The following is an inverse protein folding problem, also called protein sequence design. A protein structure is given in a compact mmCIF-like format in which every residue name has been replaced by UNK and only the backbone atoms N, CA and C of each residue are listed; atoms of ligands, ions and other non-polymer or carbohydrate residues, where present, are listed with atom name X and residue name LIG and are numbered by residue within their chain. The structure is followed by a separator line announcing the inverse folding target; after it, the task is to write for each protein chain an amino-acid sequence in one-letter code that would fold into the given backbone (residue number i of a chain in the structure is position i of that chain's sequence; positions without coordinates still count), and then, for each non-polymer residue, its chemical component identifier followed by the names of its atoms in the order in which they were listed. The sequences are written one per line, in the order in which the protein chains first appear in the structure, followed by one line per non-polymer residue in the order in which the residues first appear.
data_IF_574391840577
#
_entry.id   IF_574391840577
#
_cell.length_a   1.000
_cell.length_b   1.000
_cell.length_c   1.000
_cell.angle_alpha   90.00
_cell.angle_beta   90.00
_cell.angle_gamma   90.00
#
_symmetry.space_group_name_H-M   'P 1'
#
loop_
_entity.id
_entity.type
_entity.pdbx_description
1 polymer ?
#
# COMPACT_ATOMS: atom_id res chain seq x y z
N UNK A 1 2.88 17.79 -7.56
CA UNK A 1 3.08 17.09 -6.21
C UNK A 1 1.59 16.30 -5.50
N UNK A 2 1.20 15.30 -5.51
CA UNK A 2 0.30 14.90 -4.29
C UNK A 2 0.31 15.49 -2.77
N UNK A 3 -0.91 16.00 -2.72
CA UNK A 3 -1.44 16.94 -1.76
C UNK A 3 -2.15 16.08 -0.73
N UNK A 4 -1.95 16.31 0.54
CA UNK A 4 -2.86 15.24 1.77
C UNK A 4 -3.92 16.11 2.10
N UNK A 5 -4.72 15.50 2.25
CA UNK A 5 -6.33 16.43 3.71
C UNK A 5 -7.21 15.69 4.30
N UNK A 6 -7.65 16.50 4.84
CA UNK A 6 -9.05 15.56 5.49
C UNK A 6 -9.79 16.46 5.64
N UNK A 7 -11.31 16.10 6.07
CA UNK A 7 -12.57 16.37 5.91
C UNK A 7 -12.80 16.89 7.07
N UNK A 8 -12.96 17.86 8.12
CA UNK A 8 -13.31 18.09 9.34
C UNK A 8 -14.80 18.53 9.28
N UNK A 9 -15.62 17.74 10.25
CA UNK A 9 -16.74 18.22 10.75
C UNK A 9 -17.49 18.34 11.66
N UNK A 10 -17.36 19.99 11.41
CA UNK A 10 -18.25 20.83 12.54
C UNK A 10 -19.42 20.59 13.23
N UNK A 11 -20.55 20.62 12.02
CA UNK A 11 -21.90 19.74 12.80
C UNK A 11 -22.30 18.77 11.78
N UNK A 12 -22.92 17.46 12.28
CA UNK A 12 -23.67 16.84 12.08
C UNK A 12 -24.90 16.65 11.47
N UNK A 13 -25.13 17.70 10.61
CA UNK A 13 -26.59 17.68 10.13
C UNK A 13 -27.76 16.72 9.22
N UNK A 14 -26.82 15.33 9.50
CA UNK A 14 -27.64 14.31 8.49
C UNK A 14 -27.54 13.67 9.79
N UNK A 15 -27.33 13.86 11.05
CA UNK A 15 -27.00 12.26 12.42
C UNK A 15 -26.42 10.77 11.69
N UNK A 16 -25.95 10.72 10.31
CA UNK A 16 -25.60 10.01 10.73
C UNK A 16 -23.99 9.71 10.84
N UNK A 17 -23.30 10.76 10.43
CA UNK A 17 -21.54 10.89 10.05
C UNK A 17 -21.07 11.23 11.08
N UNK A 18 -21.51 11.68 12.32
CA UNK A 18 -20.89 12.23 13.16
C UNK A 18 -19.85 13.12 13.42
N UNK A 19 -19.23 14.31 13.75
CA UNK A 19 -18.37 15.44 14.34
C UNK A 19 -16.99 14.59 14.25
N UNK A 20 -16.40 16.05 14.00
CA UNK A 20 -14.64 15.88 13.74
C UNK A 20 -14.42 15.45 12.70
N UNK A 21 -12.62 14.42 12.30
CA UNK A 21 -12.78 14.03 11.62
C UNK A 21 -13.13 12.82 10.29
N UNK A 22 -13.86 13.07 9.30
CA UNK A 22 -14.75 12.25 8.78
C UNK A 22 -14.55 11.60 7.46
N UNK A 23 -13.34 11.86 6.64
CA UNK A 23 -12.48 11.30 5.98
C UNK A 23 -11.31 12.14 5.57
N UNK A 24 -10.29 11.20 5.29
CA UNK A 24 -8.74 11.28 4.67
C UNK A 24 -8.98 11.52 3.40
N UNK A 25 -8.05 12.22 2.55
CA UNK A 25 -8.39 12.71 0.96
C UNK A 25 -6.61 12.75 0.54
N UNK A 26 -6.58 12.47 -1.14
CA UNK A 26 -5.26 12.66 -1.27
C UNK A 26 -5.83 13.13 -2.71
N UNK A 27 -5.55 14.81 -3.34
CA UNK A 27 -5.50 15.08 -4.42
C UNK A 27 -4.20 14.89 -5.07
N UNK A 28 -4.33 14.56 -6.66
CA UNK A 28 -3.57 14.45 -7.42
C UNK A 28 -2.89 15.59 -8.25
N UNK A 29 -1.65 15.26 -8.85
CA UNK A 29 -1.64 16.52 -9.84
C UNK A 29 -2.34 16.65 -10.78
N UNK A 30 -3.03 16.15 -11.28
CA UNK A 30 -4.09 15.87 -12.51
C UNK A 30 -5.45 16.56 -12.10
N UNK A 31 -5.66 16.79 -10.48
CA UNK A 31 -6.60 17.31 -9.80
C UNK A 31 -7.67 16.33 -9.73
N UNK A 32 -7.44 15.02 -9.76
CA UNK A 32 -8.14 14.24 -9.57
C UNK A 32 -8.13 13.77 -7.63
N UNK A 33 -9.30 13.30 -7.10
CA UNK A 33 -9.26 13.02 -5.58
C UNK A 33 -9.67 12.20 -5.02
N UNK A 34 -9.13 11.46 -4.23
CA UNK A 34 -9.45 10.28 -3.61
C UNK A 34 -9.83 10.37 -2.31
N UNK A 35 -11.31 10.34 -1.83
CA UNK A 35 -11.53 10.14 -0.27
C UNK A 35 -11.48 8.95 0.19
N UNK A 36 -11.38 9.24 1.44
CA UNK A 36 -11.63 7.40 2.51
C UNK A 36 -12.24 8.03 3.52
N UNK A 37 -13.86 7.76 3.43
CA UNK A 37 -14.29 7.99 4.89
C UNK A 37 -14.26 6.73 5.95
N UNK A 38 -14.33 7.79 7.05
CA UNK A 38 -13.50 7.06 8.57
C UNK A 38 -15.30 6.64 9.04
N UNK A 39 -15.41 5.72 9.86
CA UNK A 39 -16.40 5.23 10.32
C UNK A 39 -16.97 3.65 10.37
N UNK A 40 -17.77 3.41 10.96
CA UNK A 40 -18.48 2.24 10.69
C UNK A 40 -18.59 1.28 8.94
N UNK A 41 -19.23 2.40 8.22
CA UNK A 41 -19.73 2.03 7.01
C UNK A 41 -18.38 2.84 6.14
N UNK A 42 -17.28 2.94 6.62
CA UNK A 42 -16.27 3.27 5.60
C UNK A 42 -16.01 2.83 3.76
N UNK A 43 -15.85 3.62 3.41
CA UNK A 43 -15.58 3.95 1.52
C UNK A 43 -14.41 4.50 1.33
N UNK A 44 -14.19 4.02 0.13
CA UNK A 44 -13.39 4.61 -0.76
C UNK A 44 -14.13 5.25 -1.93
N UNK A 45 -13.83 6.82 -2.45
CA UNK A 45 -14.64 7.26 -3.74
C UNK A 45 -13.29 8.33 -4.26
N UNK A 46 -13.24 7.84 -5.81
CA UNK A 46 -12.69 9.01 -6.38
C UNK A 46 -13.83 10.04 -6.97
N UNK A 47 -13.34 11.36 -7.07
CA UNK A 47 -14.23 12.45 -7.24
C UNK A 47 -12.88 13.42 -8.87
N UNK A 48 -13.46 13.95 -9.39
CA UNK A 48 -12.59 14.33 -10.80
C UNK A 48 -12.17 15.55 -9.70
N UNK A 49 -12.72 16.44 -9.09
CA UNK A 49 -11.71 17.63 -7.97
C UNK A 49 -12.13 16.92 -6.57
N UNK A 50 -11.55 17.48 -6.09
CA UNK A 50 -11.62 18.41 -4.62
C UNK A 50 -13.09 19.07 -4.27
N UNK A 51 -13.36 20.11 -5.07
CA UNK A 51 -14.04 20.80 -5.36
C UNK A 51 -15.28 20.64 -5.80
N UNK A 52 -15.68 19.64 -6.37
CA UNK A 52 -16.56 18.55 -6.73
C UNK A 52 -16.98 17.63 -5.30
N UNK A 53 -16.04 17.37 -4.75
CA UNK A 53 -16.56 16.36 -3.17
C UNK A 53 -16.83 17.44 -2.52
N UNK A 54 -16.19 18.38 -2.46
CA UNK A 54 -17.34 19.31 -1.24
C UNK A 54 -18.11 19.56 -1.57
N UNK A 55 -19.19 20.25 -3.10
CA UNK A 55 -19.60 20.71 -3.50
C UNK A 55 -21.43 19.82 -2.63
N UNK A 56 -20.90 18.34 -3.08
CA UNK A 56 -21.69 17.29 -2.14
C UNK A 56 -22.04 17.66 -0.71
N UNK A 57 -20.47 17.36 0.10
CA UNK A 57 -20.29 16.65 1.25
C UNK A 57 -20.13 18.04 2.42
N UNK A 58 -19.76 19.26 1.55
CA UNK A 58 -19.53 20.82 2.14
C UNK A 58 -20.60 20.75 3.62
N UNK A 59 -22.01 20.82 3.26
CA UNK A 59 -22.74 20.89 3.76
C UNK A 59 -22.95 22.59 4.54
N UNK A 60 -22.81 23.33 3.57
CA UNK A 60 -23.23 24.76 3.81
C UNK A 60 -21.87 25.09 4.73
N UNK A 61 -21.19 25.02 4.72
CA UNK A 61 -19.42 24.95 5.61
C UNK A 61 -19.31 24.24 6.77
N UNK A 62 -20.45 23.32 7.29
CA UNK A 62 -20.88 22.14 8.18
C UNK A 62 -19.57 20.97 8.17
N UNK A 63 -18.97 20.98 6.81
CA UNK A 63 -17.82 20.09 6.70
C UNK A 63 -17.17 20.82 5.93
N UNK A 64 -15.88 20.81 6.42
CA UNK A 64 -14.55 21.85 5.71
C UNK A 64 -13.49 21.36 5.36
N UNK A 65 -12.71 21.33 4.41
CA UNK A 65 -11.04 20.95 3.61
C UNK A 65 -10.25 20.98 4.93
N UNK A 66 -9.00 20.43 5.41
CA UNK A 66 -8.23 20.71 5.67
C UNK A 66 -6.77 20.33 5.12
N UNK A 67 -6.41 21.35 4.58
CA UNK A 67 -4.56 20.71 3.88
C UNK A 67 -3.97 20.04 5.37
N UNK A 68 -3.41 19.25 4.75
CA UNK A 68 -1.94 18.74 5.90
C UNK A 68 -0.94 19.24 5.03
N UNK A 69 -0.01 19.91 5.41
CA UNK A 69 1.35 20.43 5.00
C UNK A 69 2.46 19.43 4.96
N UNK A 70 1.99 18.39 5.81
CA UNK A 70 2.92 17.37 6.08
C UNK A 70 2.65 16.32 6.02
N UNK A 71 2.77 15.39 4.86
CA UNK A 71 2.80 14.12 5.24
C UNK A 71 4.22 13.25 5.65
N UNK A 72 4.15 13.63 6.65
CA UNK A 72 5.58 12.13 7.78
C UNK A 72 5.18 10.98 7.63
N UNK A 73 4.74 10.95 5.96
CA UNK A 73 5.43 9.37 6.10
C UNK A 73 6.86 8.90 5.47
N UNK A 74 7.24 8.34 6.60
CA UNK A 74 8.42 8.18 6.87
C UNK A 74 8.44 6.91 5.45
N UNK A 75 9.96 8.01 4.73
CA UNK A 75 10.11 7.03 3.64
C UNK A 75 9.98 6.04 3.58
N UNK A 76 9.58 5.24 3.23
CA UNK A 76 9.05 3.62 2.84
C UNK A 76 10.54 3.22 2.62
N UNK A 77 11.11 2.55 2.66
CA UNK A 77 12.71 1.67 2.21
C UNK A 77 12.55 1.01 1.63
N UNK A 78 12.57 1.68 0.49
CA UNK A 78 12.42 0.91 -0.95
C UNK A 78 12.10 2.21 -2.10
N UNK A 79 11.78 1.51 -3.32
CA UNK A 79 11.81 1.98 -4.83
C UNK A 79 10.42 1.92 -5.54
N UNK A 80 9.84 2.32 -6.86
CA UNK A 80 8.39 1.90 -6.97
C UNK A 80 9.33 2.17 -8.85
N UNK A 81 8.45 0.38 -9.04
CA UNK A 81 8.88 -0.05 -10.50
C UNK A 81 8.22 0.85 -11.40
N UNK A 82 9.44 1.09 -12.97
CA UNK A 82 8.71 1.67 -13.49
C UNK A 82 6.89 1.39 -14.63
N UNK A 83 6.47 0.41 -13.45
CA UNK A 83 5.24 -0.44 -13.70
C UNK A 83 4.45 0.12 -12.67
N UNK A 84 5.07 0.71 -11.71
CA UNK A 84 4.17 1.56 -10.11
C UNK A 84 3.95 0.41 -8.91
N UNK A 85 4.98 -0.58 -9.14
CA UNK A 85 4.98 -1.71 -8.07
C UNK A 85 5.78 -1.28 -7.29
N UNK A 86 5.94 -1.13 -5.33
CA UNK A 86 6.58 -0.71 -5.19
C UNK A 86 7.40 -1.93 -4.85
N UNK A 87 8.69 -1.42 -4.53
CA UNK A 87 9.72 -2.34 -4.04
C UNK A 87 10.58 -2.07 -2.93
N UNK A 88 10.58 -3.25 -1.99
CA UNK A 88 11.20 -2.74 -0.71
C UNK A 88 12.55 -2.79 -0.68
N UNK A 89 13.44 -2.68 0.39
CA UNK A 89 14.95 -2.80 0.46
C UNK A 89 15.03 -4.08 0.27
N UNK A 90 16.31 -4.43 -0.10
CA UNK A 90 16.47 -6.26 0.18
C UNK A 90 16.85 -6.56 1.66
N UNK A 91 16.15 -7.69 1.78
CA UNK A 91 16.37 -8.47 3.37
C UNK A 91 17.79 -9.46 3.38
N UNK A 92 18.60 -8.71 3.99
CA UNK A 92 19.83 -10.22 4.22
C UNK A 92 19.13 -11.31 5.12
N UNK A 93 19.40 -12.28 4.64
CA UNK A 93 19.52 -13.72 5.58
C UNK A 93 20.73 -13.91 6.23
N UNK A 94 20.32 -14.70 7.54
CA UNK A 94 21.46 -15.29 8.23
C UNK A 94 22.21 -16.49 7.48
N UNK A 95 22.64 -16.39 6.07
CA UNK A 95 22.85 -17.02 4.85
C UNK A 95 23.98 -16.41 4.14
N UNK A 96 23.64 -15.05 4.24
CA UNK A 96 24.03 -13.82 3.39
C UNK A 96 23.32 -14.02 1.97
N UNK A 97 22.46 -14.46 2.34
CA UNK A 97 21.29 -14.11 0.77
C UNK A 97 20.45 -13.19 1.03
N UNK A 98 19.99 -12.02 -0.23
CA UNK A 98 19.16 -11.09 -0.33
C UNK A 98 17.94 -11.70 -0.39
N UNK A 99 16.72 -11.17 0.19
CA UNK A 99 15.52 -11.54 -0.36
C UNK A 99 15.00 -10.55 -0.43
N UNK A 100 13.92 -10.84 -1.50
CA UNK A 100 13.52 -9.47 -2.13
C UNK A 100 11.88 -9.09 -2.12
N UNK A 101 12.02 -8.16 -1.53
CA UNK A 101 9.75 -8.21 -1.29
C UNK A 101 9.54 -7.09 -1.92
N UNK A 102 8.04 -6.95 -3.05
CA UNK A 102 7.73 -6.06 -3.85
C UNK A 102 6.38 -6.55 -3.69
N UNK A 103 5.75 -5.65 -4.48
CA UNK A 103 4.40 -5.09 -4.66
C UNK A 103 4.27 -6.00 -6.20
N UNK A 104 2.94 -6.87 -6.56
CA UNK A 104 2.87 -7.51 -7.19
C UNK A 104 0.85 -7.45 -8.12
N UNK A 105 0.90 -7.37 -9.69
CA UNK A 105 -0.40 -7.85 -9.77
C UNK A 105 -0.77 -9.30 -9.47
N UNK A 106 -0.50 -10.23 -9.35
CA UNK A 106 -0.99 -11.52 -8.20
C UNK A 106 -1.90 -11.43 -7.74
N UNK A 107 -3.04 -12.36 -7.92
CA UNK A 107 -3.90 -12.70 -6.71
C UNK A 107 -4.13 -13.06 -5.64
N UNK A 108 -2.72 -14.00 -5.42
CA UNK A 108 -2.63 -14.75 -3.97
C UNK A 108 -0.82 -14.38 -3.74
N UNK A 109 -0.51 -14.45 -2.43
CA UNK A 109 0.71 -14.35 -2.24
C UNK A 109 1.62 -15.87 -3.08
N UNK A 110 3.14 -15.09 -3.67
CA UNK A 110 3.88 -16.30 -4.36
C UNK A 110 5.35 -15.81 -4.19
N UNK A 111 6.11 -16.56 -4.32
CA UNK A 111 7.50 -16.61 -4.32
C UNK A 111 7.93 -16.86 -5.68
N UNK A 112 9.05 -16.15 -5.47
CA UNK A 112 9.83 -16.40 -7.17
C UNK A 112 10.99 -16.75 -6.56
N UNK A 113 11.47 -17.80 -7.10
CA UNK A 113 12.68 -18.96 -6.76
C UNK A 113 13.89 -18.48 -8.45
N UNK A 114 14.77 -17.64 -8.24
CA UNK A 114 15.05 -17.37 -9.19
C UNK A 114 16.82 -17.70 -8.80
N UNK A 115 17.44 -18.96 -9.82
CA UNK A 115 19.15 -18.83 -9.78
C UNK A 115 19.93 -17.90 -10.55
N UNK A 116 20.67 -17.45 -10.01
CA UNK A 116 21.43 -16.47 -10.51
C UNK A 116 22.91 -16.27 -11.28
N UNK A 117 23.31 -17.97 -10.85
CA UNK A 117 24.32 -18.23 -11.47
C UNK A 117 23.78 -19.53 -12.84
N UNK A 118 24.22 -19.23 -13.76
CA UNK A 118 24.41 -19.77 -14.99
C UNK A 118 23.39 -19.53 -16.07
N UNK A 119 22.16 -20.34 -16.57
CA UNK A 119 20.91 -19.64 -16.99
C UNK A 119 19.99 -19.43 -16.21
N UNK A 120 19.33 -18.56 -16.69
CA UNK A 120 18.23 -17.69 -15.46
C UNK A 120 16.85 -18.53 -15.79
N UNK A 121 16.99 -19.91 -14.29
CA UNK A 121 16.19 -20.18 -14.20
C UNK A 121 14.93 -19.34 -12.87
N UNK A 122 14.13 -19.65 -13.33
CA UNK A 122 12.52 -18.46 -12.24
C UNK A 122 11.57 -19.34 -12.52
N UNK A 123 11.41 -19.82 -10.94
CA UNK A 123 9.80 -20.77 -10.94
C UNK A 123 9.04 -19.57 -9.97
N UNK A 124 7.42 -19.58 -10.54
CA UNK A 124 6.34 -19.31 -9.39
C UNK A 124 6.08 -20.30 -8.44
N UNK A 125 5.93 -20.24 -7.14
CA UNK A 125 5.81 -20.72 -6.43
C UNK A 125 4.74 -20.64 -5.59
N UNK A 126 4.04 -21.30 -4.87
CA UNK A 126 2.88 -20.83 -4.06
C UNK A 126 3.86 -20.53 -2.15
N UNK A 127 3.34 -20.18 -1.30
CA UNK A 127 4.09 -20.12 0.22
C UNK A 127 4.32 -21.24 0.35
N UNK A 128 3.46 -22.27 0.19
CA UNK A 128 3.75 -23.64 0.63
C UNK A 128 4.34 -24.53 0.10
N UNK A 129 4.71 -24.60 -1.55
CA UNK A 129 5.60 -24.75 -2.14
C UNK A 129 6.79 -24.58 -2.09
N UNK A 130 7.08 -22.73 -2.34
CA UNK A 130 8.36 -22.22 -1.02
C UNK A 130 9.05 -22.99 0.00
N UNK A 131 7.61 -23.21 1.17
CA UNK A 131 8.42 -23.65 2.46
C UNK A 131 8.73 -25.16 2.33
N UNK A 132 8.19 -25.79 1.76
CA UNK A 132 8.45 -27.19 1.08
C UNK A 132 9.79 -27.62 0.69
N UNK A 133 10.01 -26.69 0.03
CA UNK A 133 11.57 -26.68 -1.10
C UNK A 133 12.48 -26.15 -0.25
N UNK A 134 12.24 -25.13 1.06
CA UNK A 134 13.23 -24.88 1.90
C UNK A 134 13.40 -25.51 2.52
N UNK A 135 12.27 -26.61 3.58
CA UNK A 135 12.64 -27.46 4.39
C UNK A 135 13.75 -28.70 4.00
N UNK A 136 12.97 -28.89 2.41
CA UNK A 136 14.12 -30.44 2.01
C UNK A 136 15.50 -29.67 2.03
N UNK A 137 15.75 -28.50 1.54
CA UNK A 137 17.00 -28.14 1.23
C UNK A 137 17.59 -28.26 2.49
N UNK A 138 16.83 -27.56 3.79
CA UNK A 138 17.41 -27.45 4.77
C UNK A 138 18.21 -28.71 5.55
N UNK A 139 16.98 -29.50 5.15
CA UNK A 139 17.31 -30.81 5.78
C UNK A 139 18.35 -31.77 5.16
N UNK A 140 18.70 -31.17 3.55
CA UNK A 140 19.79 -31.79 2.92
C UNK A 140 20.68 -31.15 3.80
N UNK A 141 20.87 -29.85 3.61
CA UNK A 141 22.52 -29.25 4.42
C UNK A 141 22.62 -30.01 5.78
N UNK A 142 21.86 -30.25 6.37
CA UNK A 142 21.82 -30.54 8.05
C UNK A 142 22.44 -32.27 7.52
N UNK A 143 21.83 -33.43 6.90
CA UNK A 143 22.84 -33.88 6.22
C UNK A 143 24.10 -34.35 5.87
N UNK A 144 24.48 -33.28 4.90
CA UNK A 144 25.62 -33.20 4.11
C UNK A 144 26.59 -32.51 5.27
N UNK A 145 25.98 -31.89 6.01
CA UNK A 145 27.44 -31.82 6.81
C UNK A 145 28.00 -32.37 8.39
N UNK A 146 27.51 -33.90 7.95
CA UNK A 146 28.08 -34.40 8.84
C UNK A 146 29.04 -34.96 8.45
#
# INVERSE_FOLDING_TARGET
MTRTFYLQRDTDVTGFSGTGIVADGVEFPDGTAVLRWRGEHASTVVWPSVDTALAVHGHDGATRLVWTDETQVEPMPGEYSQRGFFHWEPVETDYGHKVFVYESSAIVPHMWLRILEGDDIAAHLSVDQARTIRDQISDWLKRAIR
#
